data_IF_867256920044
#
_entry.id   IF_867256920044
#
_cell.length_a   1.000
_cell.length_b   1.000
_cell.length_c   1.000
_cell.angle_alpha   90.00
_cell.angle_beta   90.00
_cell.angle_gamma   90.00
#
_symmetry.space_group_name_H-M   'P 1'
#
loop_
_entity.id
_entity.type
_entity.pdbx_description
1 polymer ?
#
# COMPACT_ATOMS: atom_id res chain seq x y z
N UNK A 1 15.67 1.16 4.43
CA UNK A 1 15.14 1.86 3.27
C UNK A 1 14.46 0.83 2.47
N UNK A 2 12.84 1.47 1.80
CA UNK A 2 11.74 0.40 1.40
C UNK A 2 12.01 0.50 -0.25
N UNK A 3 11.99 -0.49 -0.36
CA UNK A 3 11.68 -1.08 -2.45
C UNK A 3 11.10 -1.73 -2.69
N UNK A 4 10.81 -1.62 -3.77
CA UNK A 4 9.87 -2.12 -4.88
C UNK A 4 10.66 -3.80 -5.19
N UNK A 5 9.63 -5.07 -5.61
CA UNK A 5 10.32 -6.50 -6.27
C UNK A 5 11.45 -6.30 -7.31
N UNK A 6 11.56 -5.05 -7.60
CA UNK A 6 13.23 -4.87 -8.81
C UNK A 6 14.43 -4.61 -8.09
N UNK A 7 14.03 -4.44 -7.24
CA UNK A 7 15.30 -4.06 -6.47
C UNK A 7 16.27 -5.67 -5.17
N UNK A 8 15.55 -6.86 -5.48
CA UNK A 8 16.05 -7.78 -5.37
C UNK A 8 17.42 -7.97 -5.84
N UNK A 9 18.57 -8.15 -4.85
CA UNK A 9 19.62 -8.38 -4.91
C UNK A 9 20.29 -6.89 -4.61
N UNK A 10 20.30 -5.68 -4.36
CA UNK A 10 20.56 -4.57 -3.95
C UNK A 10 21.34 -4.46 -2.97
N UNK A 11 21.38 -5.20 -1.94
CA UNK A 11 22.10 -5.56 -0.54
C UNK A 11 23.56 -5.82 -1.20
N UNK A 12 23.51 -6.43 -2.44
CA UNK A 12 24.80 -7.40 -3.13
C UNK A 12 25.88 -5.97 -3.71
N UNK A 13 24.98 -4.61 -4.08
CA UNK A 13 26.39 -3.52 -4.69
C UNK A 13 27.10 -3.08 -2.94
N UNK A 14 28.14 -2.97 -3.36
CA UNK A 14 29.25 -2.71 -2.42
C UNK A 14 28.48 -0.78 -1.88
N UNK A 15 28.18 -0.07 -2.84
CA UNK A 15 27.31 1.05 -2.67
C UNK A 15 26.53 0.91 -1.67
N UNK A 16 25.48 0.25 -1.20
CA UNK A 16 24.76 0.25 -0.09
C UNK A 16 24.11 -0.43 0.41
N UNK A 17 26.04 -1.03 0.73
CA UNK A 17 25.75 -2.29 2.10
C UNK A 17 25.51 -1.57 3.52
N UNK A 18 25.78 -0.31 3.50
CA UNK A 18 25.31 0.61 4.66
C UNK A 18 23.83 0.65 4.93
N UNK A 19 22.96 0.52 4.58
CA UNK A 19 21.28 0.31 4.58
C UNK A 19 20.72 -0.65 4.62
N UNK A 20 19.77 -0.85 5.52
CA UNK A 20 18.65 -2.03 5.59
C UNK A 20 18.24 -1.73 4.71
N UNK A 21 17.91 -2.64 3.84
CA UNK A 21 16.96 -2.89 2.75
C UNK A 21 15.39 -3.72 3.07
N UNK A 22 14.25 -3.38 2.82
CA UNK A 22 13.09 -3.89 2.88
C UNK A 22 12.11 -3.73 1.79
N UNK A 23 12.58 -4.66 0.80
CA UNK A 23 12.50 -5.33 -0.61
C UNK A 23 11.03 -6.56 -0.35
N UNK A 24 9.57 -5.44 -1.24
CA UNK A 24 8.64 -6.33 -1.53
C UNK A 24 8.97 -7.72 -2.08
N UNK A 25 7.90 -8.41 -1.81
CA UNK A 25 8.02 -9.98 -2.07
C UNK A 25 7.72 -9.78 -3.74
N UNK A 26 8.23 -10.54 -4.81
CA UNK A 26 7.43 -10.85 -6.37
C UNK A 26 5.91 -11.59 -6.05
N UNK A 27 5.16 -11.53 -6.94
CA UNK A 27 4.07 -11.79 -7.15
C UNK A 27 4.06 -13.31 -6.92
N UNK A 28 4.78 -14.03 -7.96
CA UNK A 28 5.54 -15.79 -8.17
C UNK A 28 6.13 -15.85 -7.21
N UNK A 29 6.83 -15.39 -6.08
CA UNK A 29 7.05 -16.20 -5.33
C UNK A 29 6.13 -16.14 -4.01
N UNK A 30 5.48 -15.25 -3.93
CA UNK A 30 4.03 -15.09 -3.04
C UNK A 30 3.26 -15.98 -3.13
N UNK A 31 2.67 -16.61 -4.02
CA UNK A 31 2.11 -17.61 -4.97
C UNK A 31 2.67 -18.82 -4.34
N UNK A 32 4.12 -19.22 -4.48
CA UNK A 32 4.48 -20.56 -4.28
C UNK A 32 4.78 -20.58 -2.63
N UNK A 33 4.17 -19.54 -1.38
CA UNK A 33 4.50 -19.52 -0.06
C UNK A 33 3.41 -21.09 0.25
N UNK A 34 3.31 -21.32 1.37
CA UNK A 34 3.01 -22.32 1.89
C UNK A 34 1.70 -21.79 3.18
N UNK A 35 0.94 -21.39 3.02
CA UNK A 35 -0.36 -20.68 4.00
C UNK A 35 0.02 -21.73 5.29
N UNK A 36 -0.16 -22.83 5.09
CA UNK A 36 -0.39 -23.49 5.81
C UNK A 36 0.54 -23.46 7.38
N UNK A 37 2.09 -23.58 6.88
CA UNK A 37 3.26 -22.83 7.27
C UNK A 37 3.02 -21.64 8.33
N UNK A 38 3.20 -21.28 9.35
CA UNK A 38 2.67 -19.96 10.48
C UNK A 38 3.41 -19.19 10.05
N UNK A 39 5.12 -19.09 9.59
CA UNK A 39 5.75 -18.29 8.99
C UNK A 39 5.55 -17.51 7.61
N UNK A 40 5.13 -18.20 6.50
CA UNK A 40 4.67 -17.83 4.86
C UNK A 40 3.11 -17.67 5.10
N UNK A 41 2.17 -17.69 6.09
CA UNK A 41 0.51 -16.93 6.28
C UNK A 41 1.51 -15.67 6.76
N UNK A 42 2.31 -15.50 7.42
CA UNK A 42 2.62 -14.28 8.37
C UNK A 42 3.29 -13.29 7.12
N UNK A 43 3.95 -13.20 5.98
CA UNK A 43 4.49 -13.25 5.21
C UNK A 43 3.29 -12.88 4.01
N UNK A 44 2.98 -13.19 3.62
CA UNK A 44 1.42 -13.20 3.14
C UNK A 44 0.68 -12.11 3.48
N UNK A 45 0.77 -12.24 5.41
CA UNK A 45 -0.24 -11.12 5.47
C UNK A 45 0.34 -9.72 5.42
N UNK A 46 1.53 -9.63 5.69
CA UNK A 46 2.39 -8.78 5.93
C UNK A 46 2.51 -7.95 4.14
N UNK A 47 2.35 -9.16 3.01
CA UNK A 47 2.53 -8.08 1.65
C UNK A 47 1.23 -7.89 1.15
N UNK A 48 0.09 -8.46 1.95
CA UNK A 48 -1.58 -7.75 1.66
C UNK A 48 -1.76 -6.55 2.41
N UNK A 49 -0.55 -6.37 3.25
CA UNK A 49 -1.02 -5.00 4.16
C UNK A 49 -0.10 -3.82 3.38
N UNK A 50 1.02 -4.07 2.74
CA UNK A 50 1.66 -3.54 2.14
C UNK A 50 1.03 -3.29 0.88
N UNK A 51 0.05 -3.62 0.65
CA UNK A 51 -0.56 -3.34 -0.65
C UNK A 51 -2.54 -2.51 -0.49
N UNK A 52 -3.11 -3.22 0.80
CA UNK A 52 -3.75 -2.04 0.87
C UNK A 52 -3.49 -0.83 1.67
N UNK A 53 -2.47 -0.56 1.97
CA UNK A 53 -1.94 0.91 2.55
C UNK A 53 -1.98 1.20 1.15
N UNK A 54 -1.16 1.08 0.17
CA UNK A 54 -0.92 1.60 -1.39
C UNK A 54 -2.43 2.02 -1.88
N UNK A 55 -3.08 0.99 -1.59
CA UNK A 55 -4.12 1.35 -2.24
C UNK A 55 -5.40 2.46 -1.23
N UNK A 56 -5.32 2.68 -0.62
CA UNK A 56 -5.79 3.81 0.65
C UNK A 56 -4.84 5.00 0.36
N UNK A 57 -3.69 5.19 0.19
CA UNK A 57 -3.03 6.26 -0.14
C UNK A 57 -3.93 6.79 -2.16
N UNK A 58 -4.04 5.80 -2.42
CA UNK A 58 -4.76 5.89 -3.81
C UNK A 58 -6.14 6.97 -3.56
N UNK A 59 -7.06 5.98 -2.61
CA UNK A 59 -8.20 6.52 -2.80
C UNK A 59 -8.54 7.65 -1.81
N UNK A 60 -7.68 7.74 -1.33
CA UNK A 60 -7.41 9.47 -0.43
C UNK A 60 -7.65 10.61 -1.10
N UNK A 61 -7.05 10.93 -2.35
CA UNK A 61 -7.98 12.04 -3.30
C UNK A 61 -9.51 11.83 -3.50
N UNK A 62 -10.12 10.74 -3.85
CA UNK A 62 -11.26 10.17 -4.71
C UNK A 62 -12.17 10.43 -2.78
N UNK A 63 -11.66 10.38 -1.83
CA UNK A 63 -12.74 10.35 -0.79
C UNK A 63 -12.62 12.00 0.19
N UNK A 64 -11.81 12.54 -0.12
CA UNK A 64 -11.36 14.01 -0.48
C UNK A 64 -12.17 14.92 -1.14
N UNK A 65 -11.99 14.73 -2.25
CA UNK A 65 -13.44 14.94 -3.04
C UNK A 65 -14.64 14.66 -3.12
N UNK A 66 -15.14 13.66 -2.54
CA UNK A 66 -16.49 13.39 -2.15
C UNK A 66 -16.94 13.93 -1.15
N UNK A 67 -16.11 14.40 -0.02
CA UNK A 67 -16.43 14.84 1.09
C UNK A 67 -16.51 16.10 0.95
N UNK A 68 -15.91 17.00 -0.39
CA UNK A 68 -16.07 18.51 -0.27
C UNK A 68 -17.47 18.66 -1.39
N UNK A 69 -17.41 17.47 -2.14
CA UNK A 69 -19.05 18.01 -2.91
C UNK A 69 -19.83 17.40 -2.02
N UNK A 70 -20.05 16.61 -1.16
CA UNK A 70 -21.47 16.20 0.11
C UNK A 70 -21.16 17.86 0.35
N UNK A 71 -20.65 18.62 1.20
CA UNK A 71 -20.25 19.62 1.95
C UNK A 71 -21.14 20.91 0.95
N UNK A 72 -20.29 20.82 -0.44
CA UNK A 72 -21.01 21.75 -1.20
C UNK A 72 -22.53 21.42 -1.68
N UNK A 73 -23.20 20.01 -1.71
CA UNK A 73 -24.95 19.72 -2.33
C UNK A 73 -25.44 20.42 -0.85
N UNK A 74 -24.95 20.07 0.30
CA UNK A 74 -25.43 20.51 1.84
C UNK A 74 -25.48 21.81 1.84
N UNK A 75 -24.97 22.64 1.90
CA UNK A 75 -24.77 23.97 1.52
C UNK A 75 -25.80 24.92 0.36
N UNK A 76 -25.83 24.12 -1.15
CA UNK A 76 -26.50 24.64 -1.51
C UNK A 76 -27.80 24.07 -1.45
N UNK A 77 -27.95 22.82 -0.81
CA UNK A 77 -29.64 22.42 -0.36
C UNK A 77 -30.20 23.37 0.76
N UNK A 78 -29.21 23.94 1.64
CA UNK A 78 -29.38 25.08 2.49
C UNK A 78 -30.24 26.13 2.47
N UNK A 79 -29.12 26.89 0.80
CA UNK A 79 -29.40 28.08 0.26
C UNK A 79 -31.18 27.86 -0.32
N UNK A 80 -31.46 26.86 -0.55
CA UNK A 80 -32.94 26.72 -1.40
C UNK A 80 -33.86 26.29 -0.76
N UNK A 81 -33.92 26.22 0.60
CA UNK A 81 -34.84 26.08 2.02
C UNK A 81 -35.20 27.49 2.60
N UNK A 82 -33.75 28.41 2.74
CA UNK A 82 -33.96 29.68 2.81
C UNK A 82 -35.03 30.72 1.80
#
# INVERSE_FOLDING_TARGET
MYADSGYQGIEKRRETCAVRWHIAMRPGKRKKLNLSDRLDAIYDQIERLKTLYRGLMKNTGQITTLFALSNLWTARRALRKA
#
